data_IF_946939496005
#
_entry.id   IF_946939496005
#
_cell.length_a   1.000
_cell.length_b   1.000
_cell.length_c   1.000
_cell.angle_alpha   90.00
_cell.angle_beta   90.00
_cell.angle_gamma   90.00
#
_symmetry.space_group_name_H-M   'P 1'
#
loop_
_entity.id
_entity.type
_entity.pdbx_description
1 polymer ?
#
# COMPACT_ATOMS: atom_id res chain seq x y z
N UNK A 1 34.60 -43.82 19.83
CA UNK A 1 34.13 -43.82 18.43
C UNK A 1 33.01 -42.74 18.26
N UNK A 2 33.11 -41.66 17.58
CA UNK A 2 32.25 -40.68 17.27
C UNK A 2 31.22 -41.53 16.11
N UNK A 3 29.92 -41.30 16.93
CA UNK A 3 28.90 -41.59 16.26
C UNK A 3 28.77 -40.67 15.42
N UNK A 4 29.12 -40.43 13.86
CA UNK A 4 28.12 -39.27 13.16
C UNK A 4 26.81 -39.55 12.62
N UNK A 5 25.59 -38.88 13.63
CA UNK A 5 24.58 -39.15 13.54
C UNK A 5 23.98 -37.85 12.70
N UNK A 6 22.46 -38.67 11.77
CA UNK A 6 21.92 -37.49 10.57
C UNK A 6 21.45 -36.43 11.14
N UNK A 7 21.46 -36.05 12.43
CA UNK A 7 21.29 -34.73 13.40
C UNK A 7 22.11 -33.52 13.04
N UNK A 8 23.49 -34.08 12.21
CA UNK A 8 24.53 -33.52 11.34
C UNK A 8 24.50 -33.33 10.01
N UNK A 9 23.64 -33.52 9.43
CA UNK A 9 23.25 -33.47 8.27
C UNK A 9 21.61 -32.42 8.67
N UNK A 10 21.03 -32.24 9.28
CA UNK A 10 20.02 -31.15 9.13
C UNK A 10 20.12 -29.92 8.60
N UNK A 11 21.79 -29.41 9.08
CA UNK A 11 22.41 -28.03 8.12
C UNK A 11 22.74 -27.84 7.39
N UNK A 12 22.90 -29.36 6.43
CA UNK A 12 23.61 -29.38 4.87
C UNK A 12 22.39 -29.41 4.22
N UNK A 13 20.96 -30.18 4.74
CA UNK A 13 20.06 -29.40 4.01
C UNK A 13 18.97 -28.05 3.75
N UNK A 14 19.66 -27.72 5.06
CA UNK A 14 19.18 -25.93 4.77
C UNK A 14 19.37 -25.28 3.39
N UNK A 15 20.12 -25.39 2.61
CA UNK A 15 20.42 -24.67 1.62
C UNK A 15 19.24 -25.30 0.51
N UNK A 16 18.90 -26.20 0.31
CA UNK A 16 18.24 -26.61 -0.75
C UNK A 16 16.05 -26.06 0.05
N UNK A 17 16.12 -26.03 0.97
CA UNK A 17 14.74 -25.73 1.63
C UNK A 17 14.84 -24.23 1.32
N UNK A 18 15.82 -23.56 1.97
CA UNK A 18 15.96 -21.84 1.58
C UNK A 18 15.87 -21.11 0.12
N UNK A 19 16.51 -22.29 -0.94
CA UNK A 19 16.28 -21.86 -2.09
C UNK A 19 14.67 -22.11 -2.83
N UNK A 20 14.30 -23.30 -2.06
CA UNK A 20 12.94 -23.40 -2.77
C UNK A 20 12.07 -22.49 -2.23
N UNK A 21 12.04 -21.76 -0.94
CA UNK A 21 11.37 -20.99 -0.24
C UNK A 21 11.84 -19.59 -1.16
N UNK A 22 12.62 -19.47 -1.36
CA UNK A 22 13.16 -17.81 -2.31
C UNK A 22 12.54 -17.51 -3.71
N UNK A 23 12.80 -19.22 -4.11
CA UNK A 23 12.34 -19.29 -5.25
C UNK A 23 11.09 -19.14 -5.73
N UNK A 24 10.02 -19.84 -4.71
CA UNK A 24 8.55 -19.54 -4.87
C UNK A 24 8.17 -18.45 -4.18
N UNK A 25 8.85 -17.31 -3.30
CA UNK A 25 8.57 -16.14 -3.11
C UNK A 25 8.65 -15.09 -4.32
N UNK A 26 9.70 -15.53 -4.81
CA UNK A 26 9.84 -14.52 -5.72
C UNK A 26 9.12 -14.99 -7.85
N UNK A 27 8.19 -16.11 -7.42
CA UNK A 27 7.14 -16.52 -8.30
C UNK A 27 5.99 -15.46 -8.44
N UNK A 28 5.37 -14.79 -7.67
CA UNK A 28 4.32 -14.35 -7.23
C UNK A 28 3.97 -12.96 -7.39
N UNK A 29 3.54 -12.23 -8.50
CA UNK A 29 3.47 -10.92 -8.99
C UNK A 29 3.14 -10.09 -7.26
N UNK A 30 3.94 -8.90 -7.74
CA UNK A 30 3.95 -7.87 -6.45
C UNK A 30 2.98 -6.94 -7.18
N UNK A 31 1.76 -6.41 -6.21
CA UNK A 31 0.44 -5.54 -6.32
C UNK A 31 0.89 -4.41 -5.76
N UNK A 32 1.14 -4.40 -4.35
CA UNK A 32 1.39 -3.71 -3.17
C UNK A 32 2.20 -2.16 -3.97
N UNK A 33 3.92 -3.11 -4.39
CA UNK A 33 4.70 -2.30 -4.59
C UNK A 33 4.87 -1.17 -5.61
N UNK A 34 3.52 -1.39 -6.38
CA UNK A 34 3.04 -0.17 -7.16
C UNK A 34 2.28 1.28 -6.78
N UNK A 35 2.06 0.70 -5.03
CA UNK A 35 0.99 1.77 -4.68
C UNK A 35 1.43 2.34 -3.64
N UNK A 36 2.85 1.88 -2.49
CA UNK A 36 3.56 2.23 -1.67
C UNK A 36 4.33 2.76 -1.99
N UNK A 37 4.94 4.25 -1.66
CA UNK A 37 6.10 4.47 -1.53
C UNK A 37 7.38 3.75 -0.30
N UNK A 38 8.32 2.72 -0.65
CA UNK A 38 9.07 2.10 0.12
C UNK A 38 10.19 2.88 0.23
N UNK A 39 10.54 2.47 1.97
CA UNK A 39 11.58 2.69 3.10
C UNK A 39 11.82 1.86 3.93
N UNK A 40 13.12 2.01 4.23
CA UNK A 40 13.13 1.10 5.10
C UNK A 40 13.70 2.18 6.25
N UNK A 41 13.41 0.83 7.93
CA UNK A 41 13.33 1.37 9.75
C UNK A 41 14.46 0.52 10.19
N UNK A 42 14.51 1.60 11.46
CA UNK A 42 15.67 1.09 12.20
C UNK A 42 15.33 1.00 13.33
N UNK A 43 14.22 1.71 13.48
CA UNK A 43 13.23 2.16 14.94
C UNK A 43 12.25 0.97 15.05
N UNK A 44 11.56 0.96 16.36
CA UNK A 44 10.34 0.16 16.66
C UNK A 44 9.29 0.82 15.65
N UNK A 45 9.15 2.17 15.50
CA UNK A 45 8.01 2.69 14.70
C UNK A 45 9.21 3.89 13.98
N UNK A 46 8.52 4.48 13.05
CA UNK A 46 8.61 5.96 12.30
C UNK A 46 7.36 7.04 12.31
N UNK A 47 7.82 8.22 12.39
CA UNK A 47 6.85 9.34 12.76
C UNK A 47 6.76 10.08 11.22
N UNK A 48 6.15 10.62 11.00
CA UNK A 48 6.14 11.71 9.52
C UNK A 48 5.43 12.68 9.90
N UNK A 49 6.00 13.99 10.63
CA UNK A 49 5.72 15.42 10.82
C UNK A 49 5.37 15.95 9.76
N UNK A 50 3.52 16.32 9.69
CA UNK A 50 3.34 17.00 8.51
C UNK A 50 3.99 18.93 8.83
N UNK A 51 4.26 19.79 7.95
CA UNK A 51 4.37 21.56 8.58
C UNK A 51 3.36 22.02 7.36
N UNK A 52 3.11 23.21 7.97
CA UNK A 52 2.45 24.10 7.28
C UNK A 52 2.67 25.25 6.61
N UNK A 53 2.45 24.86 4.97
CA UNK A 53 2.95 25.84 4.28
C UNK A 53 2.98 27.13 4.29
N UNK A 54 3.63 28.03 3.59
CA UNK A 54 3.84 29.89 3.72
C UNK A 54 2.52 29.80 2.86
N UNK A 55 2.07 31.65 3.18
CA UNK A 55 1.17 32.06 2.25
C UNK A 55 1.83 32.70 1.28
N UNK A 56 0.89 33.21 0.43
CA UNK A 56 1.59 33.81 -1.05
C UNK A 56 2.38 35.02 -0.44
N UNK A 57 3.62 35.38 -1.08
CA UNK A 57 4.28 36.19 -1.59
C UNK A 57 3.66 37.84 -1.49
N UNK A 58 3.49 38.81 -0.49
CA UNK A 58 3.03 40.27 -0.75
C UNK A 58 4.18 41.00 -1.54
N UNK A 59 3.55 41.81 -2.40
CA UNK A 59 4.27 42.37 -3.56
C UNK A 59 4.74 43.20 -2.52
N UNK A 60 6.33 43.65 -2.35
CA UNK A 60 7.37 44.80 -1.93
C UNK A 60 7.33 46.01 -2.50
N UNK A 61 7.35 46.80 -1.70
CA UNK A 61 7.74 48.27 -2.46
C UNK A 61 9.26 48.67 -2.13
N UNK A 62 10.07 49.62 -2.82
CA UNK A 62 11.52 49.88 -2.72
C UNK A 62 11.80 50.31 -1.27
N UNK A 63 12.27 49.70 -0.43
CA UNK A 63 13.13 50.54 0.75
C UNK A 63 11.99 49.55 1.64
N UNK A 64 10.98 49.02 1.63
CA UNK A 64 10.21 48.29 2.76
C UNK A 64 10.73 47.26 3.19
N UNK A 65 10.39 46.95 4.38
CA UNK A 65 10.85 45.51 5.11
C UNK A 65 10.02 44.37 4.14
N UNK A 66 10.70 43.42 4.42
CA UNK A 66 10.24 41.84 3.64
C UNK A 66 9.31 41.30 4.75
N UNK A 67 8.04 40.95 4.50
CA UNK A 67 6.95 40.05 5.53
C UNK A 67 7.61 38.51 5.26
N UNK A 68 7.45 38.32 7.18
CA UNK A 68 7.81 37.17 7.34
C UNK A 68 6.58 36.40 7.91
N UNK A 69 6.24 35.06 7.45
CA UNK A 69 5.37 34.26 7.96
C UNK A 69 5.61 32.95 8.75
N UNK A 70 5.20 32.54 9.53
CA UNK A 70 5.13 31.23 10.57
C UNK A 70 4.74 29.92 9.66
N UNK A 71 6.06 29.16 10.10
CA UNK A 71 5.60 27.98 10.06
C UNK A 71 4.93 26.94 11.04
N UNK A 72 3.76 26.08 11.05
CA UNK A 72 3.36 25.35 12.32
C UNK A 72 3.83 24.01 11.98
N UNK A 73 3.71 23.83 13.17
CA UNK A 73 3.96 21.70 13.04
C UNK A 73 2.25 21.22 12.52
N UNK A 74 2.55 20.04 11.11
CA UNK A 74 1.04 19.38 11.57
C UNK A 74 1.00 18.73 11.84
N UNK A 75 0.24 17.52 11.40
CA UNK A 75 -0.25 16.08 12.05
C UNK A 75 0.68 15.40 12.27
N UNK A 76 0.85 14.25 13.08
CA UNK A 76 1.99 13.69 12.85
C UNK A 76 1.59 11.83 12.85
N UNK A 77 1.59 11.14 11.66
CA UNK A 77 1.04 10.15 11.34
C UNK A 77 2.23 9.11 12.05
N UNK A 78 2.02 7.95 12.60
CA UNK A 78 2.69 7.25 13.58
C UNK A 78 2.65 5.41 12.54
N UNK A 79 4.00 4.92 11.90
CA UNK A 79 3.77 4.01 11.58
C UNK A 79 4.48 2.53 12.81
N UNK A 80 3.69 2.01 13.60
CA UNK A 80 3.94 1.15 14.30
C UNK A 80 4.29 -0.13 13.74
N UNK A 81 5.70 -0.95 13.50
CA UNK A 81 5.76 -1.75 12.84
C UNK A 81 5.31 -3.27 13.68
N UNK A 82 4.39 -3.85 12.96
CA UNK A 82 4.14 -5.05 13.08
C UNK A 82 5.08 -6.59 12.52
N UNK A 83 5.09 -7.17 13.26
CA UNK A 83 5.42 -8.83 12.96
C UNK A 83 4.47 -9.61 12.44
N UNK A 84 4.98 -10.30 10.98
CA UNK A 84 4.26 -11.23 10.83
C UNK A 84 5.24 -12.89 10.73
N UNK A 85 5.24 -13.59 11.32
CA UNK A 85 5.44 -14.78 11.46
C UNK A 85 4.47 -16.19 11.16
N UNK A 86 5.45 -16.73 10.80
CA UNK A 86 4.46 -18.39 10.38
C UNK A 86 5.71 -19.59 10.19
N UNK A 87 5.37 -20.58 10.49
CA UNK A 87 6.47 -21.66 10.50
C UNK A 87 5.47 -23.04 10.39
N UNK A 88 6.33 -24.28 9.84
CA UNK A 88 6.09 -25.61 9.84
C UNK A 88 6.56 -26.71 10.89
N UNK A 89 7.03 -27.70 11.04
CA UNK A 89 7.51 -28.73 11.96
C UNK A 89 7.39 -29.59 10.84
N UNK A 90 8.81 -30.59 10.36
CA UNK A 90 8.58 -31.68 10.17
C UNK A 90 9.49 -32.73 11.31
N UNK A 91 8.74 -33.96 11.38
CA UNK A 91 9.07 -35.19 11.67
C UNK A 91 9.79 -35.65 11.65
N UNK A 92 11.19 -36.00 12.63
CA UNK A 92 12.06 -36.94 12.70
C UNK A 92 11.81 -38.35 11.86
N UNK A 93 10.56 -39.01 12.18
CA UNK A 93 10.53 -40.05 11.82
C UNK A 93 9.95 -39.37 9.68
N UNK A 94 9.82 -38.63 9.57
CA UNK A 94 9.30 -38.15 8.33
C UNK A 94 10.01 -38.07 7.48
N UNK A 95 11.40 -37.64 8.96
CA UNK A 95 12.62 -37.26 7.83
C UNK A 95 13.64 -38.55 7.54
N UNK A 96 13.44 -39.39 8.58
CA UNK A 96 14.06 -40.59 8.15
C UNK A 96 13.69 -41.25 7.16
N UNK A 97 12.27 -41.27 6.83
CA UNK A 97 11.42 -42.14 6.04
C UNK A 97 11.56 -41.47 4.47
N UNK A 98 12.89 -40.50 4.22
CA UNK A 98 13.27 -39.93 2.89
C UNK A 98 12.03 -39.20 2.43
N UNK A 99 11.25 -38.72 2.87
CA UNK A 99 9.89 -37.77 2.51
C UNK A 99 10.28 -36.69 2.42
N UNK A 100 11.24 -35.88 2.88
CA UNK A 100 12.01 -34.49 3.15
C UNK A 100 12.08 -34.14 1.88
N UNK A 101 12.14 -34.44 0.30
CA UNK A 101 12.37 -33.80 -0.93
C UNK A 101 10.71 -33.52 -1.20
N UNK A 102 9.84 -34.19 -1.13
CA UNK A 102 8.49 -33.77 -1.57
C UNK A 102 8.17 -33.19 0.05
N UNK A 103 8.18 -33.46 0.88
CA UNK A 103 6.75 -32.73 1.93
C UNK A 103 7.63 -31.26 2.43
N UNK A 104 8.86 -31.58 2.16
CA UNK A 104 9.83 -30.29 3.11
C UNK A 104 9.84 -28.69 1.83
N UNK A 105 9.88 -29.42 0.41
CA UNK A 105 9.59 -28.19 -0.52
C UNK A 105 8.50 -28.25 -0.89
N UNK A 106 7.34 -28.44 -1.02
CA UNK A 106 5.80 -28.87 -0.81
C UNK A 106 5.90 -27.59 0.23
N UNK A 107 6.08 -27.78 1.44
CA UNK A 107 5.69 -27.10 3.11
C UNK A 107 6.38 -25.52 2.76
N UNK A 108 7.74 -25.79 2.30
CA UNK A 108 8.26 -24.42 1.86
C UNK A 108 7.54 -23.48 1.05
N UNK A 109 7.62 -24.43 -0.15
CA UNK A 109 6.80 -23.25 -1.43
C UNK A 109 5.69 -22.63 -0.48
N UNK A 110 4.71 -23.37 0.36
CA UNK A 110 3.27 -23.44 0.92
C UNK A 110 3.31 -22.06 1.80
N UNK A 111 4.78 -22.24 2.58
CA UNK A 111 4.78 -20.82 3.55
C UNK A 111 5.44 -20.06 3.01
N UNK A 112 5.92 -19.97 1.68
CA UNK A 112 6.72 -18.54 1.22
C UNK A 112 5.51 -17.70 0.39
N UNK A 113 4.12 -18.43 -0.57
CA UNK A 113 3.21 -18.34 -0.64
C UNK A 113 2.40 -17.47 0.47
N UNK A 114 1.65 -18.29 1.85
CA UNK A 114 1.27 -17.50 2.66
C UNK A 114 1.85 -16.43 3.45
N UNK A 115 3.13 -16.45 3.41
CA UNK A 115 3.85 -15.13 3.72
C UNK A 115 3.99 -13.60 2.73
N UNK A 116 3.65 -13.85 1.20
CA UNK A 116 3.42 -13.03 0.32
C UNK A 116 2.24 -12.52 0.24
N UNK A 117 1.56 -13.53 0.38
CA UNK A 117 -0.34 -13.36 0.40
C UNK A 117 -0.44 -12.45 1.63
N UNK A 118 0.09 -12.67 2.85
CA UNK A 118 -0.08 -11.84 3.54
C UNK A 118 0.53 -10.32 3.61
N UNK A 119 1.24 -9.86 3.23
CA UNK A 119 2.19 -8.62 3.02
C UNK A 119 1.06 -8.19 2.06
N UNK A 120 0.52 -9.15 0.82
CA UNK A 120 -0.97 -8.10 -0.12
C UNK A 120 -1.57 -7.97 0.27
N UNK A 121 -2.63 -8.60 1.11
CA UNK A 121 -3.49 -8.25 2.01
C UNK A 121 -3.46 -7.13 2.73
N UNK A 122 -2.36 -7.21 3.80
CA UNK A 122 -1.66 -6.09 4.34
C UNK A 122 -1.97 -4.69 3.74
N UNK A 123 -1.79 -4.76 2.97
CA UNK A 123 -1.37 -3.42 1.89
C UNK A 123 -2.79 -3.01 1.54
N UNK A 124 -3.57 -4.55 0.49
CA UNK A 124 -4.98 -3.76 0.40
C UNK A 124 -5.91 -3.53 1.48
N UNK A 125 -5.46 -3.88 2.77
CA UNK A 125 -6.54 -3.10 3.83
C UNK A 125 -6.37 -2.10 4.33
N UNK A 126 -5.50 -1.47 3.69
CA UNK A 126 -5.32 0.13 3.54
C UNK A 126 -6.91 0.53 2.85
N UNK A 127 -7.27 0.23 1.40
CA UNK A 127 -8.02 0.50 1.09
C UNK A 127 -9.44 0.11 1.44
N UNK A 128 -9.00 -1.39 1.85
CA UNK A 128 -10.41 -1.91 2.48
C UNK A 128 -10.82 -1.28 3.49
N UNK A 129 -10.12 -0.38 4.22
CA UNK A 129 -10.76 0.54 5.41
C UNK A 129 -10.52 2.10 4.89
N UNK A 130 -10.42 2.33 3.60
CA UNK A 130 -10.24 3.74 3.25
C UNK A 130 -11.38 4.72 3.95
N UNK A 131 -12.76 3.88 3.73
CA UNK A 131 -14.14 4.71 4.32
C UNK A 131 -14.43 4.20 5.86
N UNK A 132 -13.49 3.41 6.55
CA UNK A 132 -13.72 3.28 8.13
C UNK A 132 -13.21 4.20 8.71
N UNK A 133 -14.25 4.87 9.87
CA UNK A 133 -13.65 5.64 11.31
C UNK A 133 -12.76 4.90 12.00
N UNK A 134 -13.00 4.10 11.69
CA UNK A 134 -12.05 3.12 12.93
C UNK A 134 -10.72 3.00 12.53
N UNK A 135 -10.16 3.50 11.74
CA UNK A 135 -8.48 3.24 11.33
C UNK A 135 -8.54 4.71 10.89
N UNK A 136 -8.10 5.71 11.97
CA UNK A 136 -7.45 6.96 11.33
C UNK A 136 -6.50 7.64 11.26
N UNK A 137 -5.59 8.29 10.19
CA UNK A 137 -4.83 9.20 10.08
C UNK A 137 -4.32 9.97 11.48
N UNK A 138 -3.11 10.56 10.98
CA UNK A 138 -2.65 11.22 12.02
C UNK A 138 -3.24 12.38 12.24
N UNK A 139 -4.27 13.16 11.25
CA UNK A 139 -5.13 14.40 11.44
C UNK A 139 -6.45 13.65 12.10
N UNK A 140 -6.71 12.05 12.51
CA UNK A 140 -7.58 11.70 13.37
C UNK A 140 -8.92 11.78 12.10
N UNK A 141 -8.89 11.26 10.59
CA UNK A 141 -9.81 11.20 10.30
C UNK A 141 -9.46 9.90 9.30
N UNK A 142 -10.42 9.40 8.47
CA UNK A 142 -10.51 7.91 7.68
C UNK A 142 -9.36 8.25 6.11
N UNK A 143 -8.80 7.56 5.38
CA UNK A 143 -7.99 7.93 4.64
C UNK A 143 -8.85 8.48 3.50
N UNK A 144 -10.16 8.02 3.43
CA UNK A 144 -10.84 8.87 2.53
C UNK A 144 -11.86 9.61 3.29
N UNK A 145 -11.99 10.52 2.98
CA UNK A 145 -13.04 11.95 3.64
C UNK A 145 -14.13 12.26 2.60
N UNK A 146 -15.07 12.09 3.15
CA UNK A 146 -16.43 12.83 2.22
C UNK A 146 -17.47 13.15 3.03
N UNK A 147 -18.39 13.94 2.66
CA UNK A 147 -19.43 14.61 3.38
C UNK A 147 -20.92 12.96 3.04
N UNK A 148 -20.86 12.64 1.64
CA UNK A 148 -21.92 11.53 1.30
C UNK A 148 -21.05 10.39 0.59
N UNK A 149 -19.67 10.35 1.04
CA UNK A 149 -19.13 8.91 0.71
C UNK A 149 -19.02 7.78 1.49
N UNK A 150 -19.30 7.96 2.63
CA UNK A 150 -18.92 7.24 3.59
C UNK A 150 -17.21 8.13 4.99
N UNK A 151 -16.85 7.31 5.70
CA UNK A 151 -15.57 7.87 6.18
C UNK A 151 -16.30 9.06 7.14
N UNK A 152 -15.17 9.09 7.59
CA UNK A 152 -14.71 11.19 8.11
C UNK A 152 -15.57 11.69 7.48
N UNK A 153 -15.97 13.06 7.23
CA UNK A 153 -16.84 13.79 7.11
C UNK A 153 -15.82 14.63 6.18
N UNK A 154 -14.83 15.27 6.75
CA UNK A 154 -13.60 15.86 6.52
C UNK A 154 -12.20 15.56 6.55
N UNK A 155 -11.25 15.90 6.26
CA UNK A 155 -10.07 16.25 6.91
C UNK A 155 -9.73 17.57 7.61
N UNK A 156 -9.54 18.04 8.96
CA UNK A 156 -8.77 18.55 9.11
C UNK A 156 -6.88 19.82 8.39
N UNK A 157 -7.45 20.90 8.75
CA UNK A 157 -6.15 21.21 8.19
C UNK A 157 -5.38 21.96 9.26
N UNK A 158 -3.90 22.40 9.05
CA UNK A 158 -3.08 22.46 10.15
C UNK A 158 -3.41 24.20 10.22
N UNK A 159 -3.46 24.82 9.41
CA UNK A 159 -3.87 26.15 9.25
C UNK A 159 -5.31 26.70 9.93
N UNK A 160 -6.29 25.28 9.73
CA UNK A 160 -7.66 25.61 10.36
C UNK A 160 -8.17 25.54 8.98
N UNK A 161 -9.26 25.11 8.81
CA UNK A 161 -10.17 24.58 7.97
C UNK A 161 -10.38 23.05 8.11
N UNK A 162 -11.27 23.29 6.67
CA UNK A 162 -11.02 21.39 6.68
C UNK A 162 -11.24 21.32 4.88
N UNK A 163 -10.69 20.05 4.17
CA UNK A 163 -11.19 19.81 2.78
C UNK A 163 -11.24 18.21 2.69
N UNK A 164 -11.94 17.67 1.65
CA UNK A 164 -12.55 16.42 1.35
C UNK A 164 -11.40 15.84 0.43
N UNK A 165 -11.17 14.41 0.07
CA UNK A 165 -10.43 14.08 -1.09
C UNK A 165 -11.41 12.77 -1.30
N UNK A 166 -12.50 12.74 -1.41
CA UNK A 166 -13.89 11.77 -1.46
C UNK A 166 -15.05 12.01 -2.78
N UNK A 167 -15.21 11.74 -3.44
CA UNK A 167 -16.70 12.44 -4.42
C UNK A 167 -17.10 12.94 -3.49
N UNK A 168 -18.46 13.70 -3.38
CA UNK A 168 -19.19 14.25 -2.38
C UNK A 168 -20.64 12.91 -2.73
N UNK A 169 -20.87 12.41 -3.21
CA UNK A 169 -21.90 10.99 -3.37
C UNK A 169 -20.99 9.94 -4.47
N UNK A 170 -21.18 8.70 -3.60
CA UNK A 170 -20.78 7.41 -3.95
C UNK A 170 -21.42 7.23 -5.16
N UNK A 171 -20.52 7.18 -6.59
CA UNK A 171 -20.49 6.93 -7.53
C UNK A 171 -19.88 5.64 -8.19
N UNK A 172 -20.54 5.16 -8.80
CA UNK A 172 -19.91 4.05 -10.12
C UNK A 172 -18.93 4.37 -10.51
N UNK A 173 -17.62 3.90 -10.86
CA UNK A 173 -17.12 3.63 -11.82
C UNK A 173 -17.41 4.07 -13.32
N UNK A 174 -17.55 5.35 -13.51
CA UNK A 174 -17.66 5.86 -15.10
C UNK A 174 -16.83 6.73 -15.78
N UNK A 175 -16.73 7.22 -17.19
CA UNK A 175 -16.27 7.80 -18.11
C UNK A 175 -16.44 9.61 -16.90
N UNK A 176 -18.01 9.90 -17.05
CA UNK A 176 -17.91 10.75 -16.39
C UNK A 176 -17.54 11.14 -14.84
N UNK A 177 -17.34 10.27 -14.24
CA UNK A 177 -16.94 9.91 -12.68
C UNK A 177 -15.58 10.35 -12.75
N UNK A 178 -14.73 9.77 -13.56
CA UNK A 178 -13.21 9.95 -13.95
C UNK A 178 -12.76 11.32 -14.12
N UNK A 179 -13.50 11.92 -15.10
CA UNK A 179 -13.35 13.50 -14.94
C UNK A 179 -13.44 14.35 -14.50
N UNK A 180 -14.77 14.26 -13.45
CA UNK A 180 -15.01 14.94 -12.71
C UNK A 180 -14.16 14.54 -11.59
N UNK A 181 -13.53 13.58 -11.03
CA UNK A 181 -12.53 13.36 -10.12
C UNK A 181 -11.04 13.82 -10.44
N UNK A 182 -10.80 14.35 -11.69
CA UNK A 182 -9.49 14.68 -12.14
C UNK A 182 -10.20 15.99 -12.11
N UNK A 183 -10.65 16.68 -12.03
CA UNK A 183 -11.44 18.09 -11.94
C UNK A 183 -10.80 18.44 -10.25
N UNK A 184 -11.85 17.64 -9.78
CA UNK A 184 -11.33 17.63 -7.62
C UNK A 184 -10.31 17.77 -7.50
N UNK A 185 -9.36 16.52 -8.05
CA UNK A 185 -7.83 16.44 -7.45
C UNK A 185 -7.46 18.02 -8.30
N UNK A 186 -7.41 18.43 -9.27
CA UNK A 186 -6.88 19.67 -9.92
C UNK A 186 -6.93 21.14 -8.88
N UNK A 187 -7.85 20.84 -8.01
CA UNK A 187 -8.43 21.98 -7.22
C UNK A 187 -8.44 22.06 -5.74
N UNK A 188 -7.30 20.59 -5.46
CA UNK A 188 -6.84 20.56 -4.29
C UNK A 188 -5.82 21.85 -3.82
N UNK A 189 -5.73 22.01 -2.63
CA UNK A 189 -5.45 23.09 -1.83
C UNK A 189 -4.40 22.91 -0.80
N UNK A 190 -3.56 23.49 -0.31
CA UNK A 190 -2.98 23.19 0.71
C UNK A 190 -3.46 23.68 1.59
N UNK A 191 -2.73 23.88 3.26
CA UNK A 191 -3.41 24.34 4.57
C UNK A 191 -3.36 25.93 4.18
N UNK A 192 -3.11 26.61 3.71
CA UNK A 192 -3.52 28.10 3.54
C UNK A 192 -4.56 28.14 2.12
N UNK A 193 -4.95 27.43 1.20
CA UNK A 193 -5.62 27.27 0.72
C UNK A 193 -5.33 27.85 -1.26
N UNK A 194 -3.93 27.72 -0.96
CA UNK A 194 -3.34 27.61 -2.46
C UNK A 194 -3.27 26.17 -2.84
N UNK A 195 -3.91 26.40 -4.37
CA UNK A 195 -3.83 25.11 -5.08
C UNK A 195 -2.62 24.68 -5.70
N UNK A 196 -2.37 23.07 -5.09
CA UNK A 196 -0.97 22.49 -5.28
C UNK A 196 -0.52 21.74 -6.63
N UNK A 197 -1.64 21.87 -7.51
CA UNK A 197 -1.29 21.73 -8.62
C UNK A 197 -1.30 19.82 -8.90
N UNK A 198 -1.61 19.19 -7.85
CA UNK A 198 -1.73 17.45 -8.20
C UNK A 198 -2.18 16.91 -9.49
N UNK A 199 -1.89 15.77 -9.93
CA UNK A 199 -1.90 15.38 -10.72
C UNK A 199 -2.46 13.70 -10.28
N UNK A 200 -3.56 13.32 -11.21
CA UNK A 200 -3.88 11.24 -11.26
C UNK A 200 -2.59 10.88 -11.82
N UNK A 201 -2.12 9.90 -11.01
CA UNK A 201 -0.98 8.81 -11.72
C UNK A 201 -1.86 7.62 -11.62
N UNK A 202 -2.53 6.93 -10.67
CA UNK A 202 -2.84 5.67 -11.28
C UNK A 202 -4.41 5.28 -10.66
N UNK A 203 -4.98 4.85 -11.13
CA UNK A 203 -6.72 4.21 -11.02
C UNK A 203 -6.03 2.98 -10.82
N UNK A 204 -6.19 2.38 -8.76
CA UNK A 204 -6.71 1.71 -8.49
C UNK A 204 -8.27 1.06 -8.15
N UNK A 205 -8.32 -0.26 -8.57
CA UNK A 205 -9.57 -0.98 -8.89
C UNK A 205 -9.45 -2.59 -8.31
N UNK A 206 -10.82 -2.71 -7.81
CA UNK A 206 -10.83 -4.59 -8.29
C UNK A 206 -10.65 -5.15 -9.39
N UNK A 207 -10.51 -6.62 -9.34
CA UNK A 207 -10.48 -7.66 -10.18
C UNK A 207 -11.82 -6.82 -11.46
N UNK A 208 -12.90 -6.62 -10.51
CA UNK A 208 -14.73 -7.14 -11.21
C UNK A 208 -14.29 -5.86 -12.06
N UNK A 209 -13.81 -4.39 -12.17
CA UNK A 209 -14.01 -2.88 -12.58
C UNK A 209 -12.94 -3.57 -13.68
N UNK A 210 -12.24 -3.88 -14.23
CA UNK A 210 -10.78 -4.63 -14.77
C UNK A 210 -11.70 -4.39 -16.21
N UNK A 211 -11.98 -4.75 -16.91
CA UNK A 211 -12.87 -4.73 -18.10
C UNK A 211 -13.31 -3.16 -18.31
N UNK A 212 -14.29 -2.96 -17.57
CA UNK A 212 -14.61 -1.16 -17.70
C UNK A 212 -13.75 0.05 -17.61
N UNK A 213 -12.74 -0.46 -16.50
CA UNK A 213 -11.75 0.08 -16.28
C UNK A 213 -10.84 0.80 -17.96
N UNK A 214 -10.48 -0.80 -18.60
CA UNK A 214 -10.08 -0.89 -19.99
C UNK A 214 -11.13 -0.40 -21.06
N UNK A 215 -12.57 -0.55 -21.07
CA UNK A 215 -13.13 0.39 -22.15
C UNK A 215 -13.24 1.94 -22.12
N UNK A 216 -12.97 2.75 -20.86
CA UNK A 216 -12.74 4.01 -20.30
C UNK A 216 -11.41 4.46 -20.98
N UNK A 217 -10.77 3.55 -20.34
CA UNK A 217 -9.09 4.16 -20.43
C UNK A 217 -8.72 3.87 -22.29
N UNK A 218 -9.07 3.31 -22.45
CA UNK A 218 -8.35 2.46 -23.95
C UNK A 218 -9.53 2.46 -25.50
N UNK A 219 -10.21 3.06 -25.41
CA UNK A 219 -10.84 3.59 -26.43
C UNK A 219 -10.91 4.85 -26.91
N UNK A 220 -11.09 4.94 -27.86
CA UNK A 220 -10.66 6.38 -28.94
C UNK A 220 -12.15 7.05 -28.92
N UNK A 221 -13.58 6.27 -29.27
CA UNK A 221 -14.47 7.14 -28.87
C UNK A 221 -15.00 6.54 -27.42
N UNK A 222 -16.12 7.49 -27.15
CA UNK A 222 -16.71 8.23 -26.03
C UNK A 222 -17.28 6.61 -25.78
N UNK A 223 -17.61 5.65 -25.00
CA UNK A 223 -18.00 4.61 -24.16
C UNK A 223 -20.10 4.69 -24.08
N UNK A 224 -20.49 4.04 -24.41
CA UNK A 224 -21.82 4.44 -24.47
C UNK A 224 -22.57 5.13 -25.48
N UNK A 225 -22.00 5.77 -26.05
CA UNK A 225 -22.25 7.39 -27.44
C UNK A 225 -22.67 6.73 -28.67
N UNK A 226 -23.93 7.25 -29.22
CA UNK A 226 -23.98 6.70 -30.36
C UNK A 226 -23.37 7.62 -31.00
N UNK A 227 -22.86 8.52 -30.82
CA UNK A 227 -22.39 10.10 -31.82
C UNK A 227 -20.86 9.45 -31.49
N UNK A 228 -19.85 10.00 -32.54
CA UNK A 228 -18.72 9.98 -32.75
C UNK A 228 -17.74 10.73 -31.97
N UNK A 229 -17.66 11.18 -30.56
CA UNK A 229 -17.73 11.91 -29.60
C UNK A 229 -16.19 11.18 -29.39
N UNK A 230 -14.88 12.17 -29.06
CA UNK A 230 -13.52 11.68 -28.62
C UNK A 230 -13.63 11.31 -27.17
N UNK A 231 -13.18 10.68 -26.85
CA UNK A 231 -12.95 9.51 -25.14
C UNK A 231 -11.80 10.94 -24.80
N UNK A 232 -11.75 11.75 -23.83
CA UNK A 232 -10.88 12.89 -23.31
C UNK A 232 -9.97 12.28 -22.43
N UNK A 233 -10.49 11.27 -21.80
CA UNK A 233 -9.92 11.12 -20.87
C UNK A 233 -8.12 9.93 -21.43
N UNK A 234 -8.60 9.36 -22.22
CA UNK A 234 -7.61 8.97 -23.23
C UNK A 234 -6.50 9.60 -23.88
N UNK A 235 -7.19 10.55 -24.42
CA UNK A 235 -6.51 11.78 -25.48
C UNK A 235 -5.47 12.39 -24.47
N UNK A 236 -5.84 13.22 -23.70
CA UNK A 236 -4.69 14.12 -22.62
C UNK A 236 -3.96 13.33 -21.45
N UNK A 237 -4.30 11.59 -21.41
CA UNK A 237 -3.66 10.99 -20.74
C UNK A 237 -3.67 11.33 -19.40
N UNK A 238 -4.89 11.57 -18.89
CA UNK A 238 -4.50 12.04 -17.58
C UNK A 238 -4.60 10.55 -16.74
N UNK A 239 -5.20 9.78 -16.31
CA UNK A 239 -4.72 8.91 -15.92
C UNK A 239 -3.56 7.64 -16.60
N UNK A 240 -2.15 7.29 -16.55
CA UNK A 240 -1.70 7.11 -17.57
C UNK A 240 -1.24 5.41 -16.73
N UNK A 241 -1.43 5.30 -15.78
CA UNK A 241 -1.41 3.09 -14.93
C UNK A 241 -2.64 3.28 -14.64
N UNK A 242 -3.59 1.85 -14.36
CA UNK A 242 -3.99 1.01 -13.85
C UNK A 242 -3.76 0.74 -13.16
N UNK A 243 -3.71 -0.48 -11.94
CA UNK A 243 -3.30 -1.11 -10.83
C UNK A 243 -4.48 -2.10 -10.47
N UNK A 244 -5.08 -3.09 -10.78
CA UNK A 244 -5.62 -3.98 -10.58
C UNK A 244 -5.30 -5.02 -8.93
N UNK A 245 -5.99 -4.87 -8.22
CA UNK A 245 -5.44 -5.28 -6.73
C UNK A 245 -6.56 -6.32 -6.69
N UNK A 246 -6.13 -7.72 -6.59
CA UNK A 246 -6.17 -8.91 -6.37
C UNK A 246 -7.49 -9.13 -4.83
N UNK A 247 -6.96 -8.21 -3.68
CA UNK A 247 -7.23 -8.11 -2.46
C UNK A 247 -7.76 -7.28 -1.93
N UNK A 248 -8.45 -6.47 -2.84
CA UNK A 248 -9.82 -5.57 -2.22
C UNK A 248 -10.85 -6.41 -2.35
N UNK A 249 -12.10 -5.97 -1.60
CA UNK A 249 -12.96 -6.79 -0.71
C UNK A 249 -14.08 -6.39 -1.59
N UNK A 250 -13.95 -4.53 -1.71
CA UNK A 250 -15.28 -4.02 -2.24
C UNK A 250 -15.19 -4.39 -3.75
N UNK A 251 -16.09 -4.37 -4.38
CA UNK A 251 -16.49 -4.73 -5.69
C UNK A 251 -16.24 -3.87 -6.78
N UNK A 252 -16.82 -2.80 -5.81
CA UNK A 252 -17.23 -1.59 -6.75
C UNK A 252 -16.38 -0.26 -6.36
N UNK A 253 -15.68 -0.45 -5.50
CA UNK A 253 -14.71 0.88 -4.61
C UNK A 253 -13.37 1.31 -6.07
N UNK A 254 -13.32 2.13 -6.39
CA UNK A 254 -12.49 2.48 -7.02
C UNK A 254 -11.52 4.04 -6.31
N UNK A 255 -9.87 4.22 -6.24
CA UNK A 255 -9.50 5.17 -6.14
C UNK A 255 -8.36 5.58 -7.06
N UNK A 256 -8.22 6.94 -6.88
CA UNK A 256 -7.50 7.60 -7.76
C UNK A 256 -5.96 8.04 -6.80
N UNK A 257 -4.74 7.79 -7.10
CA UNK A 257 -3.86 8.25 -6.58
C UNK A 257 -3.14 9.13 -7.58
N UNK A 258 -2.07 10.47 -6.38
CA UNK A 258 -2.52 11.43 -6.81
C UNK A 258 -0.73 11.14 -6.70
N UNK A 259 0.14 12.40 -7.39
CA UNK A 259 1.98 12.78 -7.29
C UNK A 259 2.01 13.19 -6.22
N UNK A 260 1.14 13.55 -4.94
CA UNK A 260 1.48 14.32 -4.04
C UNK A 260 2.20 13.55 -3.43
N UNK A 261 3.06 14.45 -2.53
CA UNK A 261 4.74 13.88 -1.61
C UNK A 261 4.03 13.21 0.28
N UNK A 262 4.96 12.06 -0.33
CA UNK A 262 4.34 11.44 1.15
C UNK A 262 2.78 11.02 1.37
N UNK A 263 2.36 10.25 0.32
CA UNK A 263 1.11 9.89 0.35
C UNK A 263 1.05 8.82 1.06
N UNK A 264 0.69 7.50 0.28
CA UNK A 264 0.86 6.07 1.04
C UNK A 264 2.46 5.41 1.52
N UNK A 265 2.43 5.21 2.64
CA UNK A 265 3.87 4.71 2.41
C UNK A 265 3.92 3.23 2.76
N UNK A 266 4.95 2.54 2.82
CA UNK A 266 5.91 1.49 3.64
C UNK A 266 6.83 1.17 4.21
N UNK A 267 6.90 1.27 5.43
CA UNK A 267 8.45 0.74 6.18
C UNK A 267 8.69 -0.74 6.17
N UNK A 268 9.90 -1.30 5.60
CA UNK A 268 10.32 -2.10 6.20
C UNK A 268 11.17 -2.02 6.90
N UNK A 269 11.11 -2.98 8.60
CA UNK A 269 12.20 -3.32 9.78
C UNK A 269 12.98 -3.78 9.06
N UNK A 270 12.33 -5.42 9.08
CA UNK A 270 12.95 -6.58 8.60
C UNK A 270 12.22 -7.32 7.56
N UNK A 271 12.87 -7.26 6.36
CA UNK A 271 12.36 -8.12 5.73
C UNK A 271 12.31 -9.87 5.64
N UNK A 272 11.84 -10.66 4.49
CA UNK A 272 11.49 -12.13 4.85
C UNK A 272 12.77 -12.60 5.31
N UNK A 273 13.19 -13.47 6.72
CA UNK A 273 13.53 -14.19 6.91
C UNK A 273 13.11 -15.26 7.14
N UNK A 274 13.71 -16.42 6.66
CA UNK A 274 13.24 -18.08 6.56
C UNK A 274 14.70 -18.15 7.73
N UNK A 275 14.23 -19.01 8.48
CA UNK A 275 15.42 -19.40 9.74
C UNK A 275 14.28 -21.19 10.08
N UNK A 276 15.77 -21.49 10.00
CA UNK A 276 15.44 -23.69 10.64
C UNK A 276 15.76 -23.42 11.80
N UNK A 277 15.27 -24.31 13.10
CA UNK A 277 15.98 -24.44 14.26
C UNK A 277 15.18 -26.22 14.50
N UNK A 278 16.26 -26.93 15.26
CA UNK A 278 15.96 -28.08 15.97
C UNK A 278 15.70 -27.97 17.37
N UNK A 279 14.76 -29.01 17.46
CA UNK A 279 14.15 -28.94 19.10
C UNK A 279 14.97 -30.16 19.51
N UNK A 280 15.70 -29.77 20.87
CA UNK A 280 16.32 -30.67 21.48
C UNK A 280 15.50 -32.15 21.79
N UNK A 281 14.41 -31.96 22.60
CA UNK A 281 13.76 -32.68 23.35
C UNK A 281 12.80 -33.93 22.01
N UNK A 282 12.35 -33.02 20.96
CA UNK A 282 11.52 -33.72 20.29
C UNK A 282 12.17 -34.34 18.86
N UNK A 283 13.50 -33.49 19.15
CA UNK A 283 14.30 -33.81 17.77
C UNK A 283 13.81 -33.56 16.22
N UNK A 284 12.60 -32.71 16.33
CA UNK A 284 12.06 -32.23 15.06
C UNK A 284 12.56 -31.03 14.44
N UNK A 285 12.71 -30.86 12.89
CA UNK A 285 13.42 -29.59 12.47
C UNK A 285 11.86 -28.69 12.35
N UNK A 286 12.17 -27.16 13.00
CA UNK A 286 11.21 -26.11 12.81
C UNK A 286 11.87 -25.34 12.04
N UNK A 287 10.64 -24.95 11.11
CA UNK A 287 11.25 -24.10 9.90
C UNK A 287 10.13 -22.75 9.92
N UNK A 288 10.33 -21.23 9.88
CA UNK A 288 9.71 -20.45 10.57
C UNK A 288 9.94 -19.21 9.42
N UNK A 289 9.13 -18.38 8.64
CA UNK A 289 9.25 -17.16 8.50
C UNK A 289 9.19 -16.24 9.09
N UNK A 290 9.69 -15.07 8.76
CA UNK A 290 9.35 -13.91 9.91
C UNK A 290 9.27 -12.79 9.09
N UNK A 291 8.74 -11.67 9.11
CA UNK A 291 8.63 -10.05 8.47
C UNK A 291 8.43 -9.44 9.37
N UNK A 292 9.02 -7.67 9.57
CA UNK A 292 8.44 -6.71 10.29
C UNK A 292 8.55 -5.57 9.87
N UNK A 293 7.04 -5.10 9.47
CA UNK A 293 6.70 -3.69 8.52
C UNK A 293 5.35 -3.33 8.85
N UNK A 294 5.34 -2.32 8.40
CA UNK A 294 3.96 -1.79 8.50
C UNK A 294 3.76 -0.71 6.81
N UNK A 295 2.54 -0.36 6.67
CA UNK A 295 2.06 0.15 5.71
C UNK A 295 0.98 1.55 6.68
N UNK A 296 0.79 2.32 5.61
CA UNK A 296 0.10 3.90 6.03
C UNK A 296 0.31 4.61 5.12
N UNK A 297 -0.45 5.61 5.45
CA UNK A 297 -0.80 7.25 4.64
C UNK A 297 0.12 8.49 5.75
N UNK A 298 0.47 9.80 5.12
CA UNK A 298 0.74 10.83 5.58
C UNK A 298 -0.06 11.62 5.25
N UNK A 299 -0.10 11.79 4.04
CA UNK A 299 -1.05 13.10 3.33
C UNK A 299 -1.62 12.04 2.32
N UNK A 300 -3.27 12.21 3.25
CA UNK A 300 -4.48 11.58 2.20
C UNK A 300 -5.13 12.11 1.05
N UNK A 301 -4.08 12.88 0.06
CA UNK A 301 -4.85 13.89 -0.44
C UNK A 301 -4.22 13.16 -2.65
#
# INVERSE_FOLDING_TARGET
MSVINSSSFAKALWPGVNTWYGEAYNQYPVEWDKLFEKSTSRKAFEEDVGTSHFGLAVAKSEGSPVTYDAARQGFTSRYQHVVYALGFIITREAFDDDQYDVVGKLKAQSLAFSMRQTKEIVAANIFNRAFSTNYLGGDGASLIASAGGGGSPSHPNVAGGTYTNGVATAIDLSEAALEQACIDIADFKNDRGLKIAVRPRKLVIPKELMFEAHRILKTDGQVYSADNTLNAIKTMGMIPEVVINHYLTDTDAWFILTDVKNGLKYFERNGDEFTMDEDWDTENAKYKARARYSFGWTDPR
#
